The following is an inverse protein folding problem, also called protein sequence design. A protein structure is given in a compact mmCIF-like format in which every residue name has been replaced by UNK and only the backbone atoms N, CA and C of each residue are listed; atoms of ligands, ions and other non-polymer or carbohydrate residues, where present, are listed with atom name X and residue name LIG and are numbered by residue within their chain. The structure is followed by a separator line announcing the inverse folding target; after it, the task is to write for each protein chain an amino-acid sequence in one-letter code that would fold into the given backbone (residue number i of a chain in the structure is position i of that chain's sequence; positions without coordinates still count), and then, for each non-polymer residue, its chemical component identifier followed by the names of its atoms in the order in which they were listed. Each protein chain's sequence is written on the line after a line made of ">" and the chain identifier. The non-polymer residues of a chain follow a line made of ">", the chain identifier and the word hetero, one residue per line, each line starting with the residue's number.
data_IF_941907116041
#
_entry.id   IF_941907116041
#
_cell.length_a   1.000
_cell.length_b   1.000
_cell.length_c   1.000
_cell.angle_alpha   90.00
_cell.angle_beta   90.00
_cell.angle_gamma   90.00
#
_symmetry.space_group_name_H-M   'P 1'
#
loop_
_entity.id
_entity.type
_entity.pdbx_description
1 polymer ?
#
# COMPACT_ATOMS: atom_id res chain seq x y z
N UNK A 1 -74.56 72.75 1.99
CA UNK A 1 -74.47 73.22 0.46
C UNK A 1 -73.80 71.57 -0.08
N UNK A 2 -74.59 70.67 -0.30
CA UNK A 2 -74.26 69.88 -1.51
C UNK A 2 -75.70 69.10 -1.46
N UNK A 3 -76.72 69.60 -2.03
CA UNK A 3 -77.89 68.77 -2.26
C UNK A 3 -77.81 67.92 -3.39
N UNK A 4 -77.84 66.36 -3.16
CA UNK A 4 -77.40 65.51 -4.15
C UNK A 4 -78.98 64.68 -4.47
N UNK A 5 -79.89 65.54 -5.26
CA UNK A 5 -80.90 64.91 -6.03
C UNK A 5 -80.83 63.72 -6.03
N UNK A 6 -82.04 62.94 -5.15
CA UNK A 6 -82.34 61.74 -5.80
C UNK A 6 -83.39 61.51 -6.75
N UNK A 7 -83.08 61.44 -8.03
CA UNK A 7 -83.39 61.05 -9.06
C UNK A 7 -84.25 59.65 -8.95
N UNK A 8 -85.56 59.82 -8.83
CA UNK A 8 -86.43 58.72 -8.82
C UNK A 8 -86.11 57.84 -10.33
N UNK A 9 -85.19 57.27 -10.05
CA UNK A 9 -85.46 55.56 -11.44
C UNK A 9 -86.18 54.96 -11.15
N UNK A 10 -87.29 55.31 -12.27
CA UNK A 10 -88.42 54.32 -12.12
C UNK A 10 -88.47 53.28 -13.36
N UNK A 11 -86.67 52.56 -13.16
CA UNK A 11 -86.34 51.81 -14.08
C UNK A 11 -86.70 50.29 -13.21
N UNK A 12 -87.84 49.76 -13.65
CA UNK A 12 -87.80 48.56 -12.60
C UNK A 12 -86.76 47.03 -13.08
N UNK A 13 -85.30 47.44 -12.08
CA UNK A 13 -84.21 46.53 -12.26
C UNK A 13 -84.70 45.06 -11.62
N UNK A 14 -84.35 44.23 -12.36
CA UNK A 14 -84.42 42.66 -11.82
C UNK A 14 -83.83 42.38 -10.62
N UNK A 15 -84.78 41.59 -10.08
CA UNK A 15 -83.47 41.06 -8.40
C UNK A 15 -82.31 40.72 -8.81
N UNK A 16 -82.01 39.92 -10.27
CA UNK A 16 -80.63 39.72 -10.46
C UNK A 16 -79.47 40.95 -10.67
N UNK A 17 -80.16 41.99 -11.54
CA UNK A 17 -80.12 43.53 -11.71
C UNK A 17 -79.10 43.67 -10.17
N UNK A 18 -80.26 44.24 -9.49
CA UNK A 18 -80.13 44.63 -8.41
C UNK A 18 -79.28 44.09 -7.38
N UNK A 19 -78.97 42.91 -7.34
CA UNK A 19 -78.12 41.95 -6.69
C UNK A 19 -76.57 42.12 -6.92
N UNK A 20 -76.68 42.03 -8.22
CA UNK A 20 -75.15 42.35 -9.31
C UNK A 20 -75.04 44.01 -8.93
N UNK A 21 -76.06 45.34 -9.08
CA UNK A 21 -75.42 46.48 -8.71
C UNK A 21 -75.04 46.39 -7.27
N UNK A 22 -75.08 45.80 -6.26
CA UNK A 22 -75.08 45.79 -4.51
C UNK A 22 -73.66 45.04 -4.80
N UNK A 23 -73.11 44.11 -5.03
CA UNK A 23 -72.06 43.46 -5.27
C UNK A 23 -71.27 44.66 -6.05
N UNK A 24 -71.15 44.88 -7.18
CA UNK A 24 -69.71 45.73 -7.66
C UNK A 24 -69.61 47.19 -6.83
N UNK A 25 -70.86 47.42 -5.91
CA UNK A 25 -70.40 48.46 -5.44
C UNK A 25 -69.68 48.11 -4.12
N UNK A 26 -69.83 46.92 -3.38
CA UNK A 26 -69.70 46.68 -2.19
C UNK A 26 -67.93 45.86 -2.30
N UNK A 27 -67.62 45.04 -3.55
CA UNK A 27 -66.63 45.24 -4.25
C UNK A 27 -65.63 46.18 -4.95
N UNK A 28 -66.15 47.36 -4.91
CA UNK A 28 -65.58 48.47 -5.29
C UNK A 28 -64.83 49.02 -4.48
N UNK A 29 -65.45 49.47 -3.02
CA UNK A 29 -65.22 49.99 -1.93
C UNK A 29 -64.59 49.23 -1.16
N UNK A 30 -64.72 48.01 -0.59
CA UNK A 30 -64.30 47.10 0.24
C UNK A 30 -63.26 46.03 -0.43
N UNK A 31 -62.37 46.12 -1.01
CA UNK A 31 -61.29 45.54 -1.70
C UNK A 31 -60.39 44.92 -1.12
N UNK A 32 -60.12 45.47 0.25
CA UNK A 32 -59.05 44.32 0.92
C UNK A 32 -59.42 45.39 2.39
N UNK A 33 -59.63 45.02 3.62
CA UNK A 33 -60.21 45.06 4.35
C UNK A 33 -59.59 44.27 6.22
N UNK A 34 -59.43 44.76 7.23
CA UNK A 34 -59.08 43.95 7.97
C UNK A 34 -60.60 43.72 8.82
N UNK A 35 -60.85 42.85 9.28
CA UNK A 35 -62.06 42.80 10.12
C UNK A 35 -61.58 41.79 11.33
N UNK A 36 -61.87 42.29 12.90
CA UNK A 36 -61.64 40.95 13.68
C UNK A 36 -62.82 40.51 14.46
N UNK A 37 -63.27 39.09 15.09
CA UNK A 37 -63.88 39.12 16.10
C UNK A 37 -63.83 37.31 15.89
N UNK A 38 -64.72 36.74 16.92
CA UNK A 38 -64.88 35.52 17.12
C UNK A 38 -65.51 34.56 16.02
N UNK A 39 -64.45 33.25 15.50
CA UNK A 39 -65.35 32.76 15.14
C UNK A 39 -66.24 31.77 15.02
N UNK A 40 -67.13 31.50 14.56
CA UNK A 40 -68.46 30.85 14.92
C UNK A 40 -68.88 29.80 13.62
N UNK A 41 -69.91 28.44 13.95
CA UNK A 41 -70.16 27.67 13.26
C UNK A 41 -68.99 27.24 11.98
N UNK A 42 -68.01 27.43 12.20
CA UNK A 42 -66.63 26.39 11.53
C UNK A 42 -66.71 25.18 11.09
N UNK A 43 -67.03 25.51 9.57
CA UNK A 43 -67.31 24.41 8.60
C UNK A 43 -66.32 24.08 7.66
N UNK A 44 -65.80 22.83 7.68
CA UNK A 44 -64.24 22.34 5.99
C UNK A 44 -65.52 21.03 5.88
N UNK A 45 -65.86 21.79 4.44
CA UNK A 45 -66.37 20.92 3.26
C UNK A 45 -65.26 20.18 1.88
N UNK A 46 -65.72 19.08 1.41
CA UNK A 46 -65.00 17.81 0.95
C UNK A 46 -64.36 18.89 -0.69
N UNK A 47 -64.50 19.94 -0.97
CA UNK A 47 -64.56 20.73 -1.61
C UNK A 47 -63.19 21.72 -1.24
N UNK A 48 -62.50 21.66 -0.20
CA UNK A 48 -61.61 22.06 0.35
C UNK A 48 -62.05 23.80 0.61
N UNK A 49 -63.03 24.02 0.81
CA UNK A 49 -63.56 25.79 1.04
C UNK A 49 -64.26 25.93 2.55
N UNK A 50 -63.56 26.52 3.22
CA UNK A 50 -63.98 26.63 4.52
C UNK A 50 -64.87 27.75 4.71
N UNK A 51 -66.37 27.91 5.06
CA UNK A 51 -67.25 28.65 5.86
C UNK A 51 -67.34 28.44 7.27
N UNK A 52 -67.11 29.94 7.57
CA UNK A 52 -67.42 30.26 9.32
C UNK A 52 -68.27 31.45 9.25
N UNK A 53 -68.39 31.87 10.36
CA UNK A 53 -69.03 33.33 10.72
C UNK A 53 -67.99 34.11 11.96
N UNK A 54 -67.98 35.25 11.23
CA UNK A 54 -67.14 35.70 12.71
C UNK A 54 -68.56 36.64 13.19
N UNK A 55 -68.20 36.68 14.41
CA UNK A 55 -69.57 38.00 15.71
C UNK A 55 -67.99 39.00 16.11
N UNK A 56 -68.78 40.23 16.47
CA UNK A 56 -68.54 41.02 17.56
C UNK A 56 -69.73 41.09 18.62
N UNK A 57 -69.48 42.17 19.29
CA UNK A 57 -70.72 42.29 20.37
C UNK A 57 -72.09 42.62 19.76
N UNK A 58 -71.65 42.68 18.43
CA UNK A 58 -73.19 43.54 17.90
C UNK A 58 -73.58 43.22 16.55
N UNK A 59 -72.79 42.57 16.14
CA UNK A 59 -73.19 42.08 14.55
C UNK A 59 -72.34 40.58 14.49
N UNK A 60 -72.85 39.86 13.09
CA UNK A 60 -71.92 38.71 12.41
C UNK A 60 -71.80 38.68 11.28
N UNK A 61 -70.99 38.16 10.48
CA UNK A 61 -70.81 38.23 9.33
C UNK A 61 -70.25 36.87 9.27
N UNK A 62 -70.84 36.33 7.63
CA UNK A 62 -70.40 34.98 6.83
C UNK A 62 -68.97 35.04 5.85
N UNK A 63 -68.26 34.30 6.50
CA UNK A 63 -66.65 34.45 5.81
C UNK A 63 -66.39 33.30 4.87
N UNK A 64 -65.71 33.34 3.90
CA UNK A 64 -65.34 32.40 3.20
C UNK A 64 -63.78 32.20 2.73
N UNK A 65 -63.46 31.28 2.84
CA UNK A 65 -61.90 31.16 2.45
C UNK A 65 -61.64 29.78 1.72
N UNK A 66 -61.49 30.03 0.60
CA UNK A 66 -61.25 28.81 -0.91
C UNK A 66 -59.82 28.36 -0.89
N UNK A 67 -59.91 27.32 -1.55
CA UNK A 67 -59.17 26.37 -1.44
C UNK A 67 -57.24 26.43 -1.68
N UNK A 68 -57.61 27.94 -2.54
CA UNK A 68 -56.27 27.90 -2.52
C UNK A 68 -55.56 29.22 -1.62
N UNK A 69 -56.32 29.39 -0.89
CA UNK A 69 -55.98 30.50 0.26
C UNK A 69 -56.16 29.96 1.36
N UNK A 70 -56.36 28.63 1.88
CA UNK A 70 -56.99 27.98 3.10
C UNK A 70 -55.42 26.80 3.07
N UNK A 71 -54.93 26.01 1.91
CA UNK A 71 -53.72 25.54 1.73
C UNK A 71 -52.28 26.42 2.27
N UNK A 72 -52.67 28.53 1.94
CA UNK A 72 -51.54 28.96 2.38
C UNK A 72 -51.59 29.56 3.96
N UNK A 73 -52.78 29.11 4.19
CA UNK A 73 -53.16 30.03 5.59
C UNK A 73 -52.17 29.25 6.83
N UNK A 74 -51.46 29.56 7.77
CA UNK A 74 -51.00 29.23 8.54
C UNK A 74 -51.61 28.36 9.85
N UNK A 75 -53.00 28.37 9.91
CA UNK A 75 -53.69 28.08 10.89
C UNK A 75 -55.15 28.04 10.46
N UNK A 76 -55.88 26.56 10.65
CA UNK A 76 -57.05 26.08 10.73
C UNK A 76 -58.00 26.87 11.95
N UNK A 77 -58.69 27.47 11.91
CA UNK A 77 -59.54 28.33 12.99
C UNK A 77 -60.85 27.39 13.50
N UNK A 78 -61.37 27.07 15.10
CA UNK A 78 -61.74 26.73 15.52
C UNK A 78 -63.10 27.31 16.16
N UNK A 79 -64.35 27.19 16.23
CA UNK A 79 -65.55 27.73 17.26
C UNK A 79 -64.69 28.39 18.59
N UNK A 80 -64.87 29.20 18.63
CA UNK A 80 -64.27 29.94 19.91
C UNK A 80 -63.28 31.36 19.62
N UNK A 81 -62.41 30.66 18.37
CA UNK A 81 -61.16 31.25 18.08
C UNK A 81 -61.24 33.08 17.83
N UNK A 82 -60.49 33.65 18.38
CA UNK A 82 -60.72 35.30 18.68
C UNK A 82 -59.60 35.76 17.01
N UNK A 83 -60.32 35.99 15.92
CA UNK A 83 -59.35 36.41 14.97
C UNK A 83 -59.31 37.29 14.03
N UNK A 84 -58.49 37.77 13.72
CA UNK A 84 -58.01 39.27 12.84
C UNK A 84 -57.74 38.39 10.88
N UNK A 85 -58.76 38.94 10.31
CA UNK A 85 -58.99 38.56 8.80
C UNK A 85 -58.40 39.71 8.07
N UNK A 86 -58.01 39.78 7.37
CA UNK A 86 -58.10 40.45 5.67
C UNK A 86 -58.63 39.78 4.37
N UNK A 87 -59.30 40.64 3.82
CA UNK A 87 -60.60 39.84 2.64
C UNK A 87 -60.72 40.97 2.15
N UNK A 88 -61.89 40.81 1.00
CA UNK A 88 -62.65 41.62 0.23
C UNK A 88 -63.91 41.48 0.80
N UNK A 89 -65.23 42.21 0.63
CA UNK A 89 -66.86 42.05 1.14
C UNK A 89 -67.14 41.65 -0.47
N UNK A 90 -67.85 40.67 -0.54
CA UNK A 90 -68.25 40.38 -1.62
C UNK A 90 -70.32 39.73 -1.64
N UNK A 91 -70.89 39.44 -2.16
CA UNK A 91 -72.32 39.08 -1.97
C UNK A 91 -72.65 38.03 -3.09
N UNK A 92 -73.79 37.17 -2.37
CA UNK A 92 -73.67 35.80 -2.70
C UNK A 92 -75.09 36.21 -3.73
N UNK A 93 -75.09 36.61 -4.93
CA UNK A 93 -75.79 36.89 -6.09
C UNK A 93 -77.26 36.38 -6.14
N UNK A 94 -76.99 35.09 -5.97
CA UNK A 94 -78.19 33.60 -5.97
C UNK A 94 -79.18 34.28 -4.60
N UNK A 95 -78.44 34.19 -3.56
CA UNK A 95 -79.27 34.66 -2.10
C UNK A 95 -79.18 36.29 -1.17
N UNK A 96 -78.57 36.71 -2.08
CA UNK A 96 -78.66 38.18 -1.93
C UNK A 96 -78.07 38.11 -0.27
N UNK A 97 -77.24 37.32 -0.17
CA UNK A 97 -76.73 37.24 1.38
C UNK A 97 -75.02 38.02 0.98
N UNK A 98 -74.72 38.96 2.13
CA UNK A 98 -73.13 39.39 2.10
C UNK A 98 -72.42 38.18 2.86
N UNK A 99 -71.40 38.01 2.14
CA UNK A 99 -69.87 37.27 2.27
C UNK A 99 -68.67 38.19 2.34
N UNK A 100 -67.95 37.33 3.51
CA UNK A 100 -66.55 38.38 3.62
C UNK A 100 -65.24 37.26 3.14
N UNK A 101 -64.97 37.34 1.95
CA UNK A 101 -63.80 36.63 0.82
C UNK A 101 -62.93 36.97 1.34
N UNK A 102 -62.07 35.74 2.52
CA UNK A 102 -61.41 35.59 3.69
C UNK A 102 -59.69 35.48 1.93
N UNK A 103 -58.38 36.25 2.55
CA UNK A 103 -57.55 36.03 1.82
C UNK A 103 -56.23 35.71 2.85
N UNK A 104 -56.77 36.02 3.86
CA UNK A 104 -55.45 35.59 4.96
C UNK A 104 -56.25 35.70 6.46
N UNK A 105 -55.75 34.91 7.31
CA UNK A 105 -56.21 34.13 8.60
C UNK A 105 -55.50 34.59 10.08
N UNK A 106 -55.00 35.02 11.05
CA UNK A 106 -53.84 35.25 11.91
C UNK A 106 -55.26 35.55 13.23
N UNK A 107 -54.39 34.74 14.43
CA UNK A 107 -55.52 35.06 16.01
C UNK A 107 -54.92 36.39 15.82
N UNK A 108 -56.18 36.88 16.57
CA UNK A 108 -56.03 38.54 17.06
C UNK A 108 -54.78 38.79 18.01
N UNK A 109 -54.28 37.90 19.18
CA UNK A 109 -53.04 38.35 20.02
C UNK A 109 -52.12 37.85 19.20
N UNK A 110 -51.71 37.15 18.14
CA UNK A 110 -50.33 37.13 17.35
C UNK A 110 -50.03 38.63 16.73
N UNK A 111 -50.68 39.21 16.11
CA UNK A 111 -49.65 40.65 15.67
C UNK A 111 -49.73 41.83 16.54
N UNK A 112 -50.01 41.60 17.56
CA UNK A 112 -49.46 42.41 18.60
C UNK A 112 -48.17 41.97 19.23
N UNK A 113 -48.25 40.83 19.68
CA UNK A 113 -47.01 39.93 20.36
C UNK A 113 -45.70 39.98 19.08
N UNK A 114 -46.25 39.79 17.84
CA UNK A 114 -45.56 40.06 17.34
C UNK A 114 -44.34 41.47 16.56
N UNK A 115 -45.31 42.55 17.01
CA UNK A 115 -45.28 43.92 16.52
C UNK A 115 -44.05 44.25 17.82
N UNK A 116 -44.73 44.04 19.35
CA UNK A 116 -44.22 44.17 20.42
C UNK A 116 -42.08 42.80 20.67
N UNK A 117 -42.54 42.08 19.95
CA UNK A 117 -40.99 40.99 19.47
C UNK A 117 -40.27 41.93 18.85
N UNK A 118 -40.95 42.84 17.57
CA UNK A 118 -39.86 43.38 16.91
C UNK A 118 -39.32 44.53 17.45
N UNK A 119 -40.32 44.99 17.94
CA UNK A 119 -40.09 46.62 18.96
C UNK A 119 -38.78 46.29 19.95
N UNK A 120 -38.84 45.22 20.27
CA UNK A 120 -37.70 45.16 21.53
C UNK A 120 -36.12 44.09 21.06
N UNK A 121 -36.76 43.79 19.52
CA UNK A 121 -35.26 43.23 19.49
C UNK A 121 -34.69 44.18 18.76
N UNK A 122 -35.56 45.25 17.95
CA UNK A 122 -34.29 46.29 17.90
C UNK A 122 -34.17 46.63 18.52
N UNK A 123 -34.87 46.97 20.12
CA UNK A 123 -34.36 48.30 21.00
C UNK A 123 -32.73 47.39 21.54
N UNK A 124 -32.66 46.09 21.92
CA UNK A 124 -31.70 45.19 22.20
C UNK A 124 -30.58 45.25 21.92
N UNK A 125 -30.81 45.39 20.34
CA UNK A 125 -30.34 44.71 18.97
C UNK A 125 -29.02 46.51 19.07
N UNK A 126 -29.89 47.75 19.33
CA UNK A 126 -29.34 49.04 19.66
C UNK A 126 -28.24 48.74 20.43
N UNK A 127 -29.19 48.34 22.03
CA UNK A 127 -28.00 48.62 22.70
C UNK A 127 -26.89 47.34 23.34
N UNK A 128 -26.51 46.72 22.16
CA UNK A 128 -25.69 45.92 21.86
C UNK A 128 -25.23 44.59 22.34
N UNK A 129 -26.65 43.80 23.22
CA UNK A 129 -26.87 42.56 23.83
C UNK A 129 -27.08 41.43 22.51
N UNK A 130 -26.56 41.67 21.41
CA UNK A 130 -26.71 40.70 20.46
C UNK A 130 -25.12 40.58 19.81
N UNK A 131 -24.73 41.00 20.34
CA UNK A 131 -22.83 41.92 19.43
C UNK A 131 -22.19 40.35 20.07
N UNK A 132 -21.19 40.11 18.68
CA UNK A 132 -20.59 38.56 18.79
C UNK A 132 -19.51 38.40 19.47
N UNK A 133 -19.14 39.96 20.31
CA UNK A 133 -17.93 39.92 20.74
C UNK A 133 -18.15 39.76 22.27
N UNK A 134 -19.11 39.71 22.88
CA UNK A 134 -19.83 40.03 23.60
C UNK A 134 -20.56 38.71 24.04
N UNK A 135 -20.03 37.49 23.32
CA UNK A 135 -20.90 36.04 23.73
C UNK A 135 -19.58 35.05 23.95
N UNK A 136 -19.57 34.11 24.82
CA UNK A 136 -18.91 33.39 25.78
C UNK A 136 -18.64 32.16 24.96
N UNK A 137 -17.46 31.69 24.45
CA UNK A 137 -17.01 30.68 23.68
C UNK A 137 -17.22 29.23 25.20
N UNK A 138 -18.16 28.15 24.51
CA UNK A 138 -18.28 27.02 24.98
C UNK A 138 -17.19 26.11 25.23
N UNK A 139 -16.97 25.85 26.86
CA UNK A 139 -15.63 25.37 27.20
C UNK A 139 -15.74 23.71 25.99
N UNK A 140 -14.27 23.46 25.83
CA UNK A 140 -14.28 22.22 25.24
C UNK A 140 -14.32 20.99 25.66
N UNK A 141 -14.20 20.92 26.72
CA UNK A 141 -14.87 19.58 27.91
C UNK A 141 -15.76 20.07 29.05
N UNK A 142 -16.45 20.06 29.22
CA UNK A 142 -17.30 20.70 30.44
C UNK A 142 -17.77 19.55 30.90
N UNK A 143 -17.79 19.48 32.46
CA UNK A 143 -17.69 18.43 33.12
C UNK A 143 -18.73 18.48 33.44
N UNK A 144 -20.02 19.68 33.84
CA UNK A 144 -21.05 19.64 34.44
C UNK A 144 -22.26 20.78 33.73
N UNK A 145 -23.28 20.35 33.45
CA UNK A 145 -24.33 21.08 32.74
C UNK A 145 -25.01 21.20 33.81
N UNK A 146 -25.62 22.76 34.05
CA UNK A 146 -27.15 22.87 33.88
C UNK A 146 -28.28 22.86 33.05
N UNK A 147 -29.54 22.77 33.12
CA UNK A 147 -30.43 22.59 32.26
C UNK A 147 -31.16 23.30 32.84
N UNK A 148 -31.88 24.50 32.33
CA UNK A 148 -33.45 24.94 32.66
C UNK A 148 -34.48 24.44 31.64
N UNK A 149 -35.17 23.10 32.22
CA UNK A 149 -36.69 22.76 31.43
C UNK A 149 -37.29 22.71 32.54
N UNK A 150 -38.70 22.05 32.11
CA UNK A 150 -39.70 21.47 32.74
C UNK A 150 -39.71 20.30 33.05
N UNK A 151 -39.59 20.20 34.48
CA UNK A 151 -39.34 18.62 35.78
C UNK A 151 -39.70 17.45 34.82
N UNK A 152 -40.96 17.40 34.47
CA UNK A 152 -41.65 16.11 33.84
C UNK A 152 -41.83 15.89 32.40
N UNK A 153 -40.91 17.21 31.40
CA UNK A 153 -40.88 17.42 30.05
C UNK A 153 -40.11 15.85 29.32
N UNK A 154 -40.40 15.97 27.77
CA UNK A 154 -39.97 14.75 27.02
C UNK A 154 -38.66 15.34 26.76
N UNK A 155 -38.16 16.98 27.03
CA UNK A 155 -36.95 17.80 26.22
C UNK A 155 -35.85 16.94 27.68
N UNK A 156 -35.88 17.12 28.63
CA UNK A 156 -34.79 16.63 29.74
C UNK A 156 -34.30 15.22 29.45
N UNK A 157 -35.41 14.23 29.12
CA UNK A 157 -35.37 12.93 28.39
C UNK A 157 -34.68 12.82 27.44
N UNK A 158 -35.04 13.49 26.31
CA UNK A 158 -33.87 13.65 25.14
C UNK A 158 -32.79 14.33 25.15
N UNK A 159 -32.18 14.97 26.39
CA UNK A 159 -31.23 15.60 26.03
C UNK A 159 -30.24 14.98 27.40
N UNK A 160 -30.74 14.17 28.00
CA UNK A 160 -30.23 13.10 28.85
C UNK A 160 -29.50 11.97 28.01
N UNK A 161 -30.80 11.60 27.13
CA UNK A 161 -30.64 10.62 26.22
C UNK A 161 -28.84 10.28 25.44
N UNK A 162 -28.97 12.00 24.63
CA UNK A 162 -28.04 11.88 23.77
C UNK A 162 -26.89 12.02 24.52
N UNK A 163 -26.64 13.14 25.94
CA UNK A 163 -25.34 12.71 26.83
C UNK A 163 -25.25 12.05 27.21
N UNK A 164 -26.07 11.08 27.45
CA UNK A 164 -25.26 9.97 28.26
C UNK A 164 -24.71 8.74 26.90
N UNK A 165 -25.21 8.63 25.76
CA UNK A 165 -24.65 8.06 24.68
C UNK A 165 -23.52 8.87 24.41
N UNK A 166 -23.37 9.95 23.93
CA UNK A 166 -22.59 10.50 23.31
C UNK A 166 -20.87 11.08 24.22
N UNK A 167 -21.36 11.36 25.52
CA UNK A 167 -20.59 12.44 26.58
C UNK A 167 -21.04 12.24 28.09
N UNK A 168 -21.16 10.32 28.69
CA UNK A 168 -21.36 9.87 29.63
C UNK A 168 -20.95 10.22 31.06
N UNK A 169 -19.62 10.96 30.39
CA UNK A 169 -18.66 11.90 31.45
C UNK A 169 -19.56 13.42 32.23
N UNK A 170 -20.41 13.81 31.45
CA UNK A 170 -20.95 15.00 31.93
C UNK A 170 -22.27 14.97 32.39
N UNK A 171 -21.70 15.35 34.04
CA UNK A 171 -23.13 15.79 34.84
C UNK A 171 -24.21 16.52 34.40
N UNK A 172 -25.53 16.12 34.80
CA UNK A 172 -26.33 17.10 34.66
C UNK A 172 -27.43 17.49 35.65
N UNK A 173 -27.43 18.83 35.95
CA UNK A 173 -28.29 19.08 36.74
C UNK A 173 -29.86 20.40 35.91
N UNK A 174 -30.56 19.49 36.20
CA UNK A 174 -32.07 19.66 36.10
C UNK A 174 -32.50 20.55 37.14
N UNK A 175 -32.59 21.90 36.81
CA UNK A 175 -33.52 22.94 37.28
C UNK A 175 -34.90 23.59 36.87
N UNK A 176 -35.57 22.89 37.55
CA UNK A 176 -36.99 22.75 36.83
C UNK A 176 -37.72 24.39 37.09
N UNK A 177 -38.61 24.57 35.85
CA UNK A 177 -38.97 25.57 35.52
C UNK A 177 -40.27 25.89 35.03
N UNK A 178 -41.36 26.85 35.11
CA UNK A 178 -42.34 26.95 34.50
C UNK A 178 -42.17 27.83 32.98
N UNK A 179 -42.24 26.84 31.85
CA UNK A 179 -41.57 27.03 30.81
C UNK A 179 -42.66 27.83 29.33
N UNK A 180 -44.01 27.46 29.92
CA UNK A 180 -45.05 27.96 29.47
C UNK A 180 -46.04 28.38 30.45
N UNK A 181 -46.77 29.58 29.92
CA UNK A 181 -48.22 29.67 30.18
C UNK A 181 -47.96 31.06 31.63
N UNK A 182 -48.99 31.25 32.30
CA UNK A 182 -48.62 32.38 33.26
C UNK A 182 -47.43 31.87 34.59
N UNK A 183 -47.01 33.27 34.72
CA UNK A 183 -46.05 33.10 35.88
C UNK A 183 -44.69 32.23 35.11
N UNK A 184 -44.02 31.88 34.11
CA UNK A 184 -43.32 31.34 33.59
C UNK A 184 -42.09 32.23 33.82
N UNK A 185 -42.29 33.56 33.11
CA UNK A 185 -41.22 34.78 33.35
C UNK A 185 -40.17 34.61 34.80
N UNK A 186 -41.12 34.57 35.61
CA UNK A 186 -40.81 34.34 37.26
C UNK A 186 -40.34 33.69 37.85
N UNK A 187 -41.11 32.37 37.02
CA UNK A 187 -40.00 30.63 37.19
C UNK A 187 -38.74 30.70 36.30
N UNK A 188 -38.49 31.08 35.33
CA UNK A 188 -37.45 31.31 34.51
C UNK A 188 -36.16 32.23 34.90
N UNK A 189 -36.62 33.37 35.76
CA UNK A 189 -35.67 34.20 36.14
C UNK A 189 -35.15 33.54 37.62
N UNK A 190 -36.02 32.87 38.61
CA UNK A 190 -35.51 32.60 39.50
C UNK A 190 -34.70 30.82 39.10
N UNK A 191 -35.09 30.30 38.53
CA UNK A 191 -34.15 29.52 37.43
C UNK A 191 -32.68 29.93 37.38
N UNK A 192 -32.55 30.81 36.69
CA UNK A 192 -31.21 31.84 36.50
C UNK A 192 -30.51 32.03 37.37
N UNK A 193 -31.00 32.60 38.94
CA UNK A 193 -30.82 32.64 40.12
C UNK A 193 -29.98 31.29 40.50
N UNK A 194 -30.55 30.77 40.18
CA UNK A 194 -30.21 29.15 40.93
C UNK A 194 -28.83 28.57 40.23
N UNK A 195 -28.98 28.98 38.92
CA UNK A 195 -27.96 28.81 38.14
C UNK A 195 -26.44 29.84 38.74
N UNK A 196 -26.94 30.97 38.73
CA UNK A 196 -25.87 31.84 39.61
C UNK A 196 -25.19 31.41 40.64
N UNK A 197 -26.60 31.05 41.46
CA UNK A 197 -25.55 30.62 42.82
C UNK A 197 -24.91 29.27 42.51
N UNK A 198 -25.11 28.43 41.36
CA UNK A 198 -24.04 26.94 41.07
C UNK A 198 -22.88 27.35 40.71
N UNK A 199 -23.33 28.43 40.10
CA UNK A 199 -21.79 28.34 39.35
C UNK A 199 -21.05 29.56 39.89
N UNK A 200 -21.11 30.33 41.25
CA UNK A 200 -20.64 31.09 42.35
C UNK A 200 -19.50 30.23 43.21
N UNK A 201 -20.25 28.83 42.83
CA UNK A 201 -19.23 27.14 43.66
C UNK A 201 -18.46 26.80 42.23
N UNK A 202 -18.23 26.80 41.48
CA UNK A 202 -17.68 26.98 40.14
C UNK A 202 -18.25 25.13 39.73
N UNK A 203 -19.14 24.73 39.94
CA UNK A 203 -19.81 23.25 39.60
C UNK A 203 -20.70 23.64 38.27
N UNK A 204 -20.90 24.90 37.63
CA UNK A 204 -21.66 24.76 36.22
C UNK A 204 -20.71 24.92 35.39
N UNK A 205 -20.26 24.19 34.20
CA UNK A 205 -19.66 24.80 33.15
C UNK A 205 -20.31 25.45 31.77
N UNK A 206 -21.49 24.84 31.93
CA UNK A 206 -22.71 25.57 30.16
C UNK A 206 -24.00 25.19 31.52
N UNK A 207 -24.64 26.02 30.34
CA UNK A 207 -26.13 26.11 30.63
C UNK A 207 -27.19 26.61 29.71
N UNK A 208 -27.82 25.35 29.53
CA UNK A 208 -29.02 24.67 28.60
C UNK A 208 -30.58 25.73 29.03
N UNK A 209 -31.02 26.56 27.74
CA UNK A 209 -32.28 26.74 28.14
C UNK A 209 -33.00 25.77 26.98
N UNK A 210 -34.04 24.85 27.38
CA UNK A 210 -34.43 24.05 26.82
C UNK A 210 -36.37 24.07 26.17
N UNK A 211 -36.87 23.79 25.50
CA UNK A 211 -38.07 23.90 25.52
C UNK A 211 -38.31 23.46 23.81
N UNK A 212 -38.81 22.21 24.01
CA UNK A 212 -39.88 22.09 23.12
C UNK A 212 -40.92 23.11 22.23
N UNK A 213 -41.34 22.44 20.40
CA UNK A 213 -41.91 23.40 20.05
C UNK A 213 -42.99 23.80 20.97
N UNK A 214 -44.02 24.65 20.42
CA UNK A 214 -45.45 25.27 21.28
C UNK A 214 -45.56 26.91 20.27
N UNK A 215 -46.77 27.05 19.86
CA UNK A 215 -47.20 28.21 19.63
C UNK A 215 -46.57 29.43 20.27
N UNK A 216 -46.07 30.60 19.23
CA UNK A 216 -45.86 32.10 19.55
C UNK A 216 -46.22 32.11 21.38
N UNK A 217 -47.86 32.74 21.74
CA UNK A 217 -48.04 32.41 23.06
C UNK A 217 -47.02 31.45 23.51
N UNK A 218 -46.86 30.36 23.59
CA UNK A 218 -46.52 29.49 24.37
C UNK A 218 -44.95 29.71 24.64
N UNK A 219 -44.33 30.22 23.66
CA UNK A 219 -42.34 30.54 23.70
C UNK A 219 -42.66 32.58 23.95
N UNK A 220 -43.81 32.42 24.96
CA UNK A 220 -43.63 34.56 24.79
C UNK A 220 -42.69 34.67 26.01
N UNK A 221 -42.70 33.75 26.78
CA UNK A 221 -41.88 34.19 27.87
C UNK A 221 -40.41 34.50 27.97
N UNK A 222 -40.23 33.72 26.80
CA UNK A 222 -38.12 33.91 26.61
C UNK A 222 -38.47 34.95 25.37
N UNK A 223 -39.60 36.08 25.61
CA UNK A 223 -39.13 37.04 24.95
C UNK A 223 -39.21 38.14 25.88
N UNK A 224 -39.20 38.00 27.02
CA UNK A 224 -38.47 39.12 27.90
C UNK A 224 -37.83 39.85 28.60
N UNK A 225 -37.72 40.67 28.14
CA UNK A 225 -36.52 41.95 28.28
C UNK A 225 -35.87 41.85 29.83
N UNK A 226 -36.37 41.44 30.81
CA UNK A 226 -35.90 40.89 31.75
C UNK A 226 -34.98 39.39 32.31
N UNK A 227 -35.33 38.42 31.31
CA UNK A 227 -35.04 37.54 31.33
C UNK A 227 -33.37 38.09 30.27
N UNK A 228 -33.75 38.34 28.85
CA UNK A 228 -32.51 38.71 28.10
C UNK A 228 -31.47 39.23 28.92
N UNK A 229 -31.58 40.30 29.83
CA UNK A 229 -31.10 40.73 30.78
C UNK A 229 -29.95 40.49 31.65
N UNK A 230 -30.76 38.86 31.99
CA UNK A 230 -30.25 37.94 33.15
C UNK A 230 -29.41 36.80 32.29
N UNK A 231 -29.92 36.42 31.27
CA UNK A 231 -28.81 35.79 30.51
C UNK A 231 -27.90 36.66 30.17
N UNK A 232 -27.64 37.23 29.66
CA UNK A 232 -26.66 38.60 29.34
C UNK A 232 -25.78 38.88 30.04
N UNK A 233 -25.86 39.05 31.86
CA UNK A 233 -24.90 38.97 32.74
C UNK A 233 -24.36 37.93 33.12
N UNK A 234 -24.81 36.41 32.42
CA UNK A 234 -24.43 35.43 33.04
C UNK A 234 -22.96 34.58 32.34
N UNK A 235 -22.08 35.00 33.33
CA UNK A 235 -20.67 34.51 32.73
C UNK A 235 -20.55 33.23 32.66
N UNK A 236 -21.19 32.34 31.60
CA UNK A 236 -21.76 31.04 31.93
C UNK A 236 -22.11 30.55 30.13
N UNK A 237 -21.27 30.25 29.68
CA UNK A 237 -21.80 30.15 28.19
C UNK A 237 -22.99 28.95 27.94
N UNK A 238 -24.35 29.66 27.56
CA UNK A 238 -25.48 29.45 27.36
C UNK A 238 -25.61 28.84 26.46
N UNK A 239 -26.34 27.84 26.32
CA UNK A 239 -26.81 27.46 24.58
C UNK A 239 -28.91 27.64 24.48
N UNK A 240 -29.37 28.32 23.92
CA UNK A 240 -30.69 29.03 23.67
C UNK A 240 -31.08 27.28 22.86
N UNK A 241 -32.14 26.43 23.09
CA UNK A 241 -32.40 25.45 22.78
C UNK A 241 -33.91 25.30 22.58
N UNK A 242 -34.82 26.44 22.53
CA UNK A 242 -35.86 26.94 22.36
C UNK A 242 -37.14 26.71 21.13
N UNK A 243 -38.31 25.93 20.99
CA UNK A 243 -38.48 25.28 19.72
C UNK A 243 -37.96 24.63 18.76
N UNK A 244 -38.36 25.25 17.46
CA UNK A 244 -37.78 24.64 15.85
C UNK A 244 -36.84 25.44 14.89
N UNK A 245 -36.19 25.00 14.39
CA UNK A 245 -35.50 25.83 13.00
C UNK A 245 -36.06 27.40 12.96
N UNK A 246 -37.55 27.61 12.91
CA UNK A 246 -38.41 28.45 12.57
C UNK A 246 -38.63 29.73 13.81
N UNK A 247 -38.39 29.24 15.13
CA UNK A 247 -38.65 29.45 16.03
C UNK A 247 -38.01 30.67 16.59
N UNK A 248 -38.12 32.05 16.48
CA UNK A 248 -37.00 33.13 17.17
C UNK A 248 -37.19 33.61 18.25
N UNK A 249 -36.59 33.56 19.53
CA UNK A 249 -37.69 34.42 20.62
C UNK A 249 -35.81 35.21 21.12
N UNK A 250 -36.14 35.94 21.75
CA UNK A 250 -35.04 36.99 22.63
C UNK A 250 -34.02 36.28 22.78
N UNK A 251 -34.49 35.55 23.58
CA UNK A 251 -33.21 34.67 24.23
C UNK A 251 -32.66 33.99 23.57
N UNK A 252 -32.76 33.19 22.39
CA UNK A 252 -32.05 32.87 21.38
C UNK A 252 -31.27 33.91 20.94
N UNK A 253 -31.10 35.09 20.96
CA UNK A 253 -30.21 36.02 20.30
C UNK A 253 -29.25 36.45 21.12
N UNK A 254 -29.31 36.57 22.99
CA UNK A 254 -28.92 37.01 23.58
C UNK A 254 -27.84 35.88 24.05
N UNK A 255 -28.52 34.68 23.81
CA UNK A 255 -27.40 33.27 24.29
C UNK A 255 -26.33 33.07 23.30
N UNK A 256 -25.28 32.47 24.22
CA UNK A 256 -23.65 32.43 23.41
C UNK A 256 -24.50 31.43 22.19
N UNK A 257 -25.04 30.54 21.92
CA UNK A 257 -24.99 29.75 21.06
C UNK A 257 -26.53 29.54 20.85
N UNK A 258 -26.81 29.68 19.88
CA UNK A 258 -28.48 28.62 19.50
C UNK A 258 -28.49 27.51 18.94
N UNK A 259 -29.02 26.57 18.96
CA UNK A 259 -29.20 25.21 18.98
C UNK A 259 -30.97 25.21 18.39
N UNK A 260 -31.12 23.94 17.35
CA UNK A 260 -32.07 24.37 16.63
C UNK A 260 -33.58 23.17 17.70
N UNK A 261 -32.89 22.55 18.55
CA UNK A 261 -33.45 22.04 18.84
C UNK A 261 -33.12 21.63 20.38
N UNK A 262 -33.58 20.73 21.54
CA UNK A 262 -33.13 20.59 22.84
C UNK A 262 -32.07 19.48 22.24
N UNK A 263 -32.44 18.57 21.34
CA UNK A 263 -31.19 17.30 21.44
C UNK A 263 -30.08 17.76 20.54
N UNK A 264 -30.27 18.68 19.69
CA UNK A 264 -29.19 19.69 19.38
C UNK A 264 -28.17 20.33 19.98
N UNK A 265 -29.11 20.72 21.14
CA UNK A 265 -27.97 21.13 22.21
C UNK A 265 -27.25 20.32 22.94
N UNK A 266 -27.63 19.39 23.12
CA UNK A 266 -27.20 18.20 23.70
C UNK A 266 -25.63 17.44 23.05
N UNK A 267 -26.03 17.72 21.64
CA UNK A 267 -24.86 16.89 20.79
C UNK A 267 -24.08 17.90 20.52
N UNK A 268 -24.40 19.31 20.16
CA UNK A 268 -22.90 20.35 20.17
C UNK A 268 -21.98 20.06 21.81
N UNK A 269 -22.76 20.37 22.73
CA UNK A 269 -22.20 20.10 23.87
C UNK A 269 -21.32 18.78 24.27
N UNK A 270 -21.72 17.70 23.77
CA UNK A 270 -21.15 16.43 23.20
C UNK A 270 -20.10 16.27 22.31
N UNK A 271 -20.00 16.78 21.18
CA UNK A 271 -19.10 16.57 20.13
C UNK A 271 -17.42 16.57 20.37
N UNK A 272 -17.21 17.15 21.32
CA UNK A 272 -15.74 17.23 21.87
C UNK A 272 -15.48 16.31 22.57
N UNK A 273 -16.49 15.10 23.56
CA UNK A 273 -16.25 14.12 24.24
C UNK A 273 -15.89 13.05 23.48
N UNK A 274 -16.31 13.17 21.87
CA UNK A 274 -16.70 12.25 20.80
C UNK A 274 -15.28 11.80 20.11
N UNK A 275 -14.62 13.39 19.98
CA UNK A 275 -13.32 13.56 19.62
C UNK A 275 -12.37 13.06 20.30
N UNK A 276 -12.67 13.25 21.26
CA UNK A 276 -11.52 13.01 22.61
C UNK A 276 -11.21 11.40 22.68
N UNK A 277 -12.52 10.87 22.42
CA UNK A 277 -12.73 9.49 22.99
C UNK A 277 -11.74 8.66 21.40
N UNK A 278 -11.98 9.36 20.23
CA UNK A 278 -11.86 8.75 19.03
C UNK A 278 -10.34 9.06 18.90
N UNK A 279 -9.51 9.97 19.64
CA UNK A 279 -7.89 10.04 19.69
C UNK A 279 -7.31 9.37 20.86
N UNK A 280 -8.15 8.88 21.86
CA UNK A 280 -7.68 7.69 22.95
C UNK A 280 -7.49 6.50 21.65
N UNK A 281 -8.64 6.16 21.13
CA UNK A 281 -8.84 4.74 20.63
C UNK A 281 -7.91 4.74 19.35
N UNK A 282 -7.34 5.85 18.86
CA UNK A 282 -5.77 5.87 18.27
C UNK A 282 -5.05 5.63 19.04
N UNK A 283 -4.76 6.21 19.75
CA UNK A 283 -3.16 6.28 20.95
C UNK A 283 -3.42 4.99 21.07
N UNK A 284 -4.34 4.19 21.63
CA UNK A 284 -4.88 2.70 22.12
C UNK A 284 -4.32 1.80 20.98
N UNK A 285 -4.67 1.88 19.59
CA UNK A 285 -4.56 0.98 18.38
C UNK A 285 -2.75 1.32 18.10
N UNK A 286 -2.20 2.40 17.94
CA UNK A 286 -1.00 2.77 18.03
C UNK A 286 0.17 1.83 19.07
N UNK A 287 -0.16 2.26 20.56
CA UNK A 287 0.07 1.27 21.59
C UNK A 287 0.60 -0.34 21.19
N UNK A 288 -0.83 -0.42 20.68
CA UNK A 288 -0.74 -1.88 20.62
C UNK A 288 -0.02 -2.60 19.54
N UNK A 289 -0.18 -1.65 18.34
CA UNK A 289 0.93 -1.96 17.47
C UNK A 289 2.33 -2.43 17.53
N UNK A 290 2.99 -0.94 18.39
CA UNK A 290 3.98 -0.71 18.66
C UNK A 290 4.66 -2.20 19.57
N UNK A 291 3.65 -2.59 20.96
CA UNK A 291 3.97 -3.17 21.43
C UNK A 291 4.20 -5.07 20.60
N UNK A 292 3.16 -4.99 19.57
CA UNK A 292 3.10 -6.10 18.55
C UNK A 292 4.55 -6.43 17.87
N UNK A 293 5.01 -4.88 17.73
CA UNK A 293 6.05 -5.26 17.00
C UNK A 293 7.15 -5.14 18.06
N UNK A 294 7.57 -4.68 18.70
CA UNK A 294 8.44 -5.19 20.23
C UNK A 294 8.49 -6.50 20.09
N UNK A 295 7.49 -7.50 19.76
CA UNK A 295 7.25 -8.74 20.86
C UNK A 295 7.74 -9.39 19.60
N UNK A 296 7.56 -9.24 18.16
CA UNK A 296 7.80 -9.79 16.73
C UNK A 296 8.94 -9.69 16.97
N UNK A 297 9.92 -8.48 16.96
CA UNK A 297 11.10 -7.88 17.26
C UNK A 297 12.17 -9.43 17.85
N UNK A 298 11.40 -9.37 19.37
CA UNK A 298 12.19 -10.24 20.19
C UNK A 298 11.67 -11.71 19.81
N UNK A 299 10.41 -12.41 19.25
CA UNK A 299 10.99 -13.64 18.90
C UNK A 299 11.54 -13.80 17.73
N UNK A 300 11.60 -12.89 16.49
CA UNK A 300 12.56 -13.39 15.68
C UNK A 300 14.42 -13.05 15.90
N UNK A 301 14.61 -12.61 16.88
CA UNK A 301 16.18 -12.52 17.99
C UNK A 301 15.96 -13.99 18.06
N UNK A 302 14.86 -14.40 18.86
CA UNK A 302 15.40 -15.40 19.61
C UNK A 302 15.18 -16.89 18.70
N UNK A 303 14.60 -17.19 17.40
CA UNK A 303 14.16 -17.46 16.12
C UNK A 303 16.17 -17.91 15.93
N UNK A 304 16.99 -16.56 15.62
CA UNK A 304 17.74 -16.43 15.27
C UNK A 304 18.66 -17.13 16.15
N UNK A 305 18.96 -16.78 17.16
CA UNK A 305 19.81 -17.18 18.33
C UNK A 305 19.40 -19.12 17.99
N UNK A 306 17.92 -19.44 17.88
CA UNK A 306 17.86 -21.01 18.36
C UNK A 306 18.59 -21.38 17.40
N UNK A 307 18.26 -20.89 15.80
CA UNK A 307 19.04 -21.11 14.93
C UNK A 307 20.78 -21.32 14.82
N UNK A 308 21.12 -20.06 15.81
CA UNK A 308 22.69 -20.19 16.11
C UNK A 308 23.16 -20.97 16.53
N UNK A 309 22.12 -21.56 17.49
CA UNK A 309 23.24 -22.79 18.17
C UNK A 309 23.40 -24.31 17.44
N UNK A 310 24.33 -24.15 16.67
CA UNK A 310 24.79 -25.14 16.35
C UNK A 310 24.97 -26.75 17.04
N UNK A 311 23.80 -27.53 16.48
CA UNK A 311 23.53 -28.85 17.21
C UNK A 311 25.21 -29.43 17.38
N UNK A 312 25.10 -29.56 18.86
CA UNK A 312 26.61 -30.08 19.57
C UNK A 312 26.51 -31.54 18.39
N UNK A 313 25.65 -32.31 18.12
CA UNK A 313 25.89 -33.68 17.08
C UNK A 313 26.56 -33.19 15.92
N UNK A 314 26.27 -32.24 15.11
CA UNK A 314 26.64 -31.53 14.00
C UNK A 314 27.98 -31.33 14.02
N UNK A 315 28.63 -30.09 15.23
CA UNK A 315 29.57 -29.92 15.23
C UNK A 315 30.87 -31.23 16.23
N UNK A 316 30.48 -32.23 16.51
CA UNK A 316 30.70 -33.36 17.03
C UNK A 316 31.51 -34.34 16.08
N UNK A 317 30.47 -34.70 14.68
CA UNK A 317 30.31 -34.92 14.05
C UNK A 317 31.49 -34.23 12.55
N UNK A 318 31.89 -33.04 12.55
CA UNK A 318 32.57 -32.55 11.56
C UNK A 318 33.57 -32.71 12.16
N UNK A 319 33.88 -32.42 13.63
CA UNK A 319 35.35 -32.50 14.61
C UNK A 319 36.06 -34.09 14.19
N UNK A 320 35.11 -34.88 14.03
CA UNK A 320 35.43 -36.51 13.87
C UNK A 320 35.97 -36.80 12.04
N UNK A 321 35.17 -36.19 11.64
CA UNK A 321 35.58 -35.97 9.70
C UNK A 321 37.10 -35.65 9.67
N UNK A 322 37.06 -34.18 10.51
CA UNK A 322 38.46 -33.58 10.72
C UNK A 322 39.55 -34.26 11.06
N UNK A 323 39.17 -34.82 12.08
CA UNK A 323 40.01 -36.22 12.90
C UNK A 323 40.43 -37.40 11.76
N UNK A 324 39.82 -37.76 11.16
CA UNK A 324 39.83 -38.59 9.66
C UNK A 324 40.53 -38.74 9.00
N UNK A 325 40.40 -36.99 8.21
CA UNK A 325 41.44 -36.64 7.36
C UNK A 325 43.00 -36.21 7.71
N UNK A 326 42.86 -35.88 8.74
CA UNK A 326 43.71 -35.64 9.81
C UNK A 326 44.81 -37.05 9.88
N UNK A 327 44.33 -38.16 10.04
CA UNK A 327 45.05 -39.42 10.44
C UNK A 327 45.21 -39.78 9.09
N UNK A 328 44.34 -39.97 8.38
CA UNK A 328 44.81 -40.10 6.45
C UNK A 328 46.07 -39.44 6.04
N UNK A 329 46.00 -38.13 6.25
CA UNK A 329 47.23 -37.42 5.92
C UNK A 329 48.31 -37.84 6.57
N UNK A 330 48.11 -37.82 8.09
CA UNK A 330 49.44 -38.64 8.55
C UNK A 330 49.87 -39.82 8.13
N UNK A 331 48.76 -40.63 7.97
CA UNK A 331 49.41 -41.70 7.18
C UNK A 331 50.50 -42.03 6.31
N UNK A 332 49.21 -40.89 5.22
CA UNK A 332 50.27 -40.77 3.36
C UNK A 332 51.51 -40.10 3.76
N UNK A 333 51.47 -39.44 4.72
CA UNK A 333 53.17 -38.61 5.05
C UNK A 333 54.11 -39.36 6.21
N UNK A 334 53.94 -40.21 6.93
CA UNK A 334 54.67 -41.34 7.32
C UNK A 334 55.02 -42.15 6.35
N UNK A 335 54.48 -42.82 5.71
CA UNK A 335 54.49 -43.78 4.16
C UNK A 335 55.28 -43.35 3.03
N UNK A 336 55.12 -42.21 3.29
CA UNK A 336 56.08 -41.32 2.21
C UNK A 336 57.04 -40.75 2.64
N UNK A 337 57.42 -40.90 3.58
CA UNK A 337 58.89 -40.38 4.53
C UNK A 337 59.59 -42.19 4.87
N UNK A 338 58.65 -42.77 4.88
CA UNK A 338 59.47 -44.40 5.07
C UNK A 338 60.17 -44.64 3.76
N UNK A 339 58.94 -44.37 2.88
CA UNK A 339 59.26 -45.35 1.61
C UNK A 339 60.82 -44.08 1.11
N UNK A 340 61.05 -42.80 0.68
CA UNK A 340 62.01 -42.06 0.54
C UNK A 340 63.24 -42.48 1.53
N UNK A 341 62.64 -42.69 2.83
CA UNK A 341 64.13 -43.39 3.33
C UNK A 341 64.95 -45.01 3.24
N UNK A 342 63.80 -45.42 2.78
CA UNK A 342 64.38 -46.99 1.91
C UNK A 342 64.58 -46.96 0.74
N UNK A 343 64.27 -45.65 0.00
CA UNK A 343 64.87 -45.47 -1.84
C UNK A 343 66.58 -44.96 -1.18
N UNK A 344 66.84 -43.74 -0.62
CA UNK A 344 67.79 -43.44 -0.44
C UNK A 344 68.44 -44.27 0.10
N UNK A 345 68.09 -45.22 1.19
CA UNK A 345 69.22 -46.49 1.67
C UNK A 345 69.61 -47.62 0.24
N UNK A 346 68.31 -47.74 -0.18
CA UNK A 346 68.79 -48.62 -1.52
C UNK A 346 69.81 -48.50 -2.05
N UNK A 347 69.71 -46.63 -2.69
CA UNK A 347 70.23 -45.75 -3.65
C UNK A 347 72.01 -45.77 -3.16
N UNK A 348 71.64 -45.42 -2.04
CA UNK A 348 73.18 -45.25 -1.42
C UNK A 348 73.66 -47.01 -1.48
N UNK A 349 73.28 -48.15 -1.26
CA UNK A 349 73.86 -49.43 -1.26
C UNK A 349 74.41 -49.68 -2.34
N UNK A 350 73.08 -48.99 -3.71
CA UNK A 350 73.59 -49.29 -5.00
C UNK A 350 75.12 -48.94 -5.51
N UNK A 351 75.14 -47.47 -4.77
CA UNK A 351 76.40 -46.68 -5.39
C UNK A 351 77.35 -47.21 -4.25
N UNK A 352 77.37 -47.69 -3.40
CA UNK A 352 78.47 -48.47 -2.65
C UNK A 352 78.87 -49.71 -3.30
N UNK A 353 77.95 -50.60 -3.85
CA UNK A 353 78.75 -51.81 -4.45
C UNK A 353 78.96 -51.13 -6.21
N UNK A 354 78.99 -50.30 -7.03
CA UNK A 354 78.95 -49.68 -8.02
C UNK A 354 80.68 -49.15 -7.77
N UNK A 355 80.60 -48.97 -6.55
CA UNK A 355 82.24 -48.40 -6.55
C UNK A 355 83.14 -49.26 -5.92
N UNK A 356 82.54 -50.63 -5.19
CA UNK A 356 83.52 -51.97 -4.99
C UNK A 356 84.81 -52.10 -5.90
N UNK A 357 85.84 -51.62 -5.40
CA UNK A 357 86.72 -52.30 -6.51
C UNK A 357 87.15 -53.43 -6.73
N UNK A 358 86.56 -54.38 -6.09
CA UNK A 358 86.86 -55.63 -7.09
C UNK A 358 85.39 -55.75 -7.91
N UNK A 359 84.25 -55.42 -7.94
CA UNK A 359 83.52 -55.21 -8.98
C UNK A 359 83.75 -54.54 -10.57
N UNK A 360 84.20 -53.41 -10.36
CA UNK A 360 85.55 -53.02 -11.26
C UNK A 360 86.53 -53.75 -11.76
N UNK A 361 87.55 -54.12 -10.85
CA UNK A 361 88.33 -55.01 -11.21
C UNK A 361 87.85 -56.74 -12.02
N UNK A 362 86.45 -57.25 -11.53
CA UNK A 362 86.09 -58.13 -12.12
C UNK A 362 85.50 -57.96 -13.74
N UNK A 363 84.75 -56.68 -13.97
CA UNK A 363 84.65 -56.21 -14.93
C UNK A 363 85.64 -55.77 -15.67
N UNK A 364 86.50 -55.16 -15.68
CA UNK A 364 88.12 -54.76 -16.61
C UNK A 364 88.35 -55.84 -16.96
N UNK A 365 88.81 -56.66 -15.66
CA UNK A 365 89.40 -58.49 -16.56
C UNK A 365 88.45 -58.79 -17.21
N UNK A 366 87.32 -59.21 -17.44
CA UNK A 366 86.88 -59.96 -18.49
C UNK A 366 86.70 -58.69 -19.64
N UNK A 367 86.94 -57.01 -20.21
CA UNK A 367 86.94 -56.94 -20.55
C UNK A 367 87.98 -57.15 -21.54
N UNK A 368 89.38 -56.75 -20.58
CA UNK A 368 90.81 -57.27 -20.85
C UNK A 368 90.87 -58.47 -21.81
N UNK A 369 89.98 -59.84 -20.93
CA UNK A 369 90.17 -61.29 -22.06
C UNK A 369 89.94 -61.40 -23.01
N UNK A 370 88.55 -60.19 -22.97
CA UNK A 370 87.88 -60.05 -24.28
C UNK A 370 88.39 -59.70 -25.22
N UNK A 371 89.48 -58.42 -25.07
CA UNK A 371 89.98 -57.85 -25.95
C UNK A 371 91.14 -58.84 -26.46
N UNK A 372 91.89 -59.68 -25.52
CA UNK A 372 93.03 -60.18 -25.86
C UNK A 372 92.55 -61.43 -26.73
N UNK A 373 91.65 -62.04 -26.90
CA UNK A 373 90.99 -62.95 -28.04
C UNK A 373 90.61 -62.23 -29.00
N UNK A 374 89.79 -60.87 -28.96
CA UNK A 374 89.98 -60.39 -30.37
C UNK A 374 90.88 -60.86 -30.83
N UNK A 375 92.39 -60.07 -30.20
CA UNK A 375 93.54 -59.41 -30.85
C UNK A 375 93.92 -60.69 -31.61
N UNK A 376 94.08 -62.01 -31.11
CA UNK A 376 94.54 -62.91 -31.29
C UNK A 376 93.73 -63.71 -32.50
N UNK A 377 92.75 -63.66 -32.88
CA UNK A 377 91.68 -63.60 -33.66
C UNK A 377 92.23 -62.45 -35.12
N UNK A 378 92.19 -61.73 -34.95
CA UNK A 378 92.54 -60.42 -35.65
C UNK A 378 94.00 -60.81 -36.21
N UNK A 379 94.99 -61.23 -35.27
CA UNK A 379 96.29 -61.43 -35.59
C UNK A 379 96.50 -63.11 -36.55
N UNK A 380 95.81 -63.74 -36.12
CA UNK A 380 95.68 -65.07 -36.72
C UNK A 380 95.13 -65.10 -38.92
N UNK A 381 93.93 -64.03 -38.58
CA UNK A 381 93.52 -63.55 -39.80
C UNK A 381 94.40 -63.11 -40.79
N UNK A 382 95.29 -62.11 -40.22
CA UNK A 382 96.38 -60.86 -40.95
C UNK A 382 97.20 -62.29 -41.21
N UNK A 383 97.89 -63.27 -40.36
CA UNK A 383 98.38 -64.04 -40.90
C UNK A 383 98.59 -64.86 -42.06
N UNK A 384 97.16 -65.33 -41.98
CA UNK A 384 96.84 -66.23 -43.01
C UNK A 384 96.84 -65.53 -44.22
N UNK A 385 96.13 -64.02 -44.37
CA UNK A 385 96.08 -63.40 -45.61
C UNK A 385 97.25 -62.95 -45.93
N UNK A 386 98.80 -62.94 -45.31
CA UNK A 386 99.95 -62.84 -45.56
C UNK A 386 100.62 -64.26 -46.66
N UNK A 387 100.40 -64.86 -46.12
CA UNK A 387 100.30 -66.09 -46.60
C UNK A 387 99.80 -66.52 -47.74
N UNK A 388 98.70 -66.29 -48.51
CA UNK A 388 97.72 -66.43 -49.37
C UNK A 388 98.65 -65.46 -50.40
N UNK A 389 98.68 -64.44 -50.24
CA UNK A 389 99.27 -63.44 -50.85
C UNK A 389 100.56 -64.26 -51.08
N UNK A 390 101.16 -64.81 -50.50
CA UNK A 390 102.71 -64.84 -50.99
C UNK A 390 102.50 -66.39 -51.75
N UNK A 391 101.65 -67.24 -51.56
CA UNK A 391 101.68 -68.39 -52.30
C UNK A 391 101.24 -68.32 -54.05
N UNK A 392 99.85 -66.88 -53.66
CA UNK A 392 99.45 -66.80 -55.37
C UNK A 392 100.85 -66.01 -56.12
N UNK A 393 102.05 -65.32 -55.57
CA UNK A 393 102.97 -64.68 -55.87
C UNK A 393 104.10 -65.65 -56.36
N UNK A 394 104.41 -66.80 -55.13
CA UNK A 394 105.01 -67.88 -56.15
C UNK A 394 104.10 -69.04 -57.61
N UNK A 395 102.52 -69.17 -57.87
CA UNK A 395 102.42 -69.12 -58.47
C UNK A 395 102.46 -68.40 -59.70
N UNK A 396 102.19 -67.45 -59.34
CA UNK A 396 102.90 -66.12 -60.84
C UNK A 396 104.10 -66.54 -61.64
N UNK A 397 105.35 -66.80 -60.18
CA UNK A 397 106.54 -66.67 -61.15
C UNK A 397 106.69 -68.31 -61.39
N UNK A 398 106.48 -69.04 -60.97
CA UNK A 398 106.12 -70.57 -61.89
C UNK A 398 105.32 -70.82 -63.20
N UNK A 399 104.81 -69.77 -63.40
CA UNK A 399 103.76 -70.07 -64.51
C UNK A 399 104.38 -69.71 -65.71
N UNK A 400 105.55 -68.86 -65.58
CA UNK A 400 106.75 -67.76 -66.99
C UNK A 400 107.63 -68.82 -66.99
N UNK A 401 108.04 -69.93 -66.25
CA UNK A 401 109.21 -70.90 -66.72
C UNK A 401 109.56 -71.59 -67.94
N UNK A 402 110.58 -71.56 -69.24
CA UNK A 402 110.34 -72.18 -70.17
C UNK A 402 110.83 -73.37 -70.16
N UNK A 403 111.41 -73.58 -68.68
CA UNK A 403 111.73 -75.19 -68.48
C UNK A 403 110.70 -75.78 -68.48
N UNK A 404 109.60 -75.42 -67.60
CA UNK A 404 108.27 -76.24 -67.91
C UNK A 404 107.19 -76.60 -69.12
N UNK A 405 107.51 -75.99 -70.37
CA UNK A 405 107.62 -75.93 -71.52
C UNK A 405 107.93 -77.54 -72.37
N UNK A 406 109.45 -77.73 -71.87
CA UNK A 406 109.69 -78.82 -72.07
C UNK A 406 109.16 -80.39 -71.35
N UNK A 407 109.38 -79.75 -69.83
CA UNK A 407 108.77 -80.87 -69.43
C UNK A 407 107.64 -81.36 -69.97
N UNK A 408 106.29 -80.80 -70.54
CA UNK A 408 105.35 -81.25 -70.95
C UNK A 408 105.75 -82.05 -72.43
N UNK A 409 106.32 -82.38 -72.26
CA UNK A 409 106.73 -83.65 -73.46
C UNK A 409 106.70 -82.70 -75.12
N UNK A 410 106.88 -82.01 -75.01
CA UNK A 410 107.56 -81.22 -76.56
C UNK A 410 109.09 -81.39 -76.79
N UNK A 411 109.74 -81.43 -77.74
CA UNK A 411 110.74 -81.99 -78.33
C UNK A 411 111.22 -80.88 -79.19
N UNK A 412 112.38 -80.47 -79.31
CA UNK A 412 113.16 -79.92 -80.16
C UNK A 412 113.88 -80.35 -81.01
N UNK A 413 113.65 -80.88 -82.24
CA UNK A 413 114.68 -81.69 -83.77
C UNK A 413 115.08 -80.34 -84.09
N UNK A 414 116.68 -80.63 -84.29
CA UNK A 414 117.67 -79.93 -85.17
C UNK A 414 118.21 -80.85 -86.46
N UNK A 415 119.03 -80.49 -87.33
CA UNK A 415 119.47 -81.13 -88.50
C UNK A 415 120.83 -81.39 -87.73
N UNK A 416 121.45 -82.40 -87.95
CA UNK A 416 122.82 -82.72 -87.30
C UNK A 416 124.35 -81.78 -87.71
N UNK A 417 124.13 -82.00 -88.97
CA UNK A 417 125.30 -80.97 -89.98
C UNK A 417 125.38 -79.57 -89.58
N UNK A 418 124.30 -79.02 -89.03
CA UNK A 418 124.24 -77.35 -89.80
C UNK A 418 123.72 -77.05 -88.37
N UNK A 419 123.02 -77.91 -86.93
CA UNK A 419 122.78 -77.33 -85.81
C UNK A 419 121.45 -76.18 -86.04
N UNK A 420 121.15 -76.08 -87.30
CA UNK A 420 119.52 -75.36 -87.23
C UNK A 420 118.09 -76.30 -86.66
N UNK A 421 117.26 -75.68 -85.96
CA UNK A 421 116.18 -76.23 -85.64
C UNK A 421 115.33 -76.25 -87.06
N UNK A 422 114.83 -77.50 -87.02
CA UNK A 422 113.95 -78.03 -88.01
C UNK A 422 112.85 -77.53 -87.71
N UNK A 423 111.49 -76.64 -88.28
CA UNK A 423 110.51 -76.37 -88.09
C UNK A 423 109.21 -76.57 -89.26
N UNK A 424 109.93 -76.57 -90.58
CA UNK A 424 109.23 -77.05 -91.89
C UNK A 424 109.70 -78.49 -92.14
N UNK A 425 109.22 -79.31 -92.98
CA UNK A 425 109.31 -80.55 -93.86
C UNK A 425 110.15 -80.49 -95.00
N UNK A 426 110.87 -79.41 -95.23
CA UNK A 426 111.43 -78.73 -96.71
C UNK A 426 113.36 -78.73 -96.24
N UNK A 427 112.78 -78.76 -94.51
CA UNK A 427 114.51 -78.29 -93.90
C UNK A 427 115.28 -80.01 -93.67
N UNK A 428 114.82 -81.01 -94.12
CA UNK A 428 115.41 -82.33 -94.39
C UNK A 428 115.30 -83.10 -95.15
N UNK A 429 115.88 -83.45 -96.17
CA UNK A 429 115.79 -84.54 -97.48
C UNK A 429 116.01 -85.96 -96.87
N UNK A 430 115.42 -86.38 -97.86
CA UNK A 430 115.66 -87.96 -97.60
C UNK A 430 117.21 -88.54 -97.83
N UNK A 431 117.54 -89.29 -96.48
CA UNK A 431 118.99 -89.75 -96.15
C UNK A 431 119.72 -89.05 -94.79
N UNK A 432 119.16 -87.40 -94.79
CA UNK A 432 119.65 -86.82 -93.55
C UNK A 432 119.50 -86.92 -92.27
N UNK A 433 120.31 -87.10 -91.23
CA UNK A 433 120.52 -87.43 -90.05
C UNK A 433 120.08 -85.82 -89.37
N UNK A 434 118.78 -86.59 -88.15
CA UNK A 434 118.26 -85.38 -87.91
C UNK A 434 118.44 -85.66 -86.04
N UNK A 435 118.99 -84.75 -84.90
CA UNK A 435 119.36 -84.83 -83.58
C UNK A 435 117.60 -83.92 -82.76
N UNK A 436 116.76 -85.00 -82.48
CA UNK A 436 115.71 -84.58 -81.40
C UNK A 436 116.22 -84.81 -79.91
N UNK A 437 116.24 -83.28 -79.39
CA UNK A 437 116.51 -83.12 -78.14
C UNK A 437 114.45 -83.51 -77.18
N UNK A 438 114.65 -84.32 -76.45
CA UNK A 438 113.67 -84.39 -75.54
C UNK A 438 113.99 -84.21 -74.31
N UNK A 439 113.22 -83.51 -73.27
CA UNK A 439 113.72 -83.05 -71.87
C UNK A 439 115.20 -82.93 -71.08
N UNK A 440 115.59 -84.41 -71.09
CA UNK A 440 117.02 -84.77 -70.86
C UNK A 440 118.21 -85.64 -71.87
N UNK A 441 117.07 -85.97 -73.03
CA UNK A 441 117.90 -86.78 -74.00
C UNK A 441 117.98 -86.28 -75.49
N UNK A 442 118.71 -86.59 -76.05
CA UNK A 442 119.25 -86.63 -77.40
C UNK A 442 119.42 -87.62 -78.06
N UNK A 443 118.94 -87.88 -79.01
CA UNK A 443 118.69 -88.78 -80.02
C UNK A 443 119.12 -88.93 -81.27
N UNK A 444 119.48 -89.38 -82.51
CA UNK A 444 119.91 -89.12 -83.37
C UNK A 444 118.67 -90.55 -84.87
N UNK A 445 117.93 -89.75 -85.54
CA UNK A 445 117.33 -90.49 -86.43
C UNK A 445 117.51 -90.39 -87.48
N UNK A 446 117.61 -91.32 -88.95
CA UNK A 446 117.72 -91.26 -90.01
C UNK A 446 116.62 -91.03 -91.15
N UNK A 447 115.90 -89.60 -91.77
CA UNK A 447 114.79 -89.30 -92.88
C UNK A 447 114.81 -90.17 -93.74
N UNK A 448 113.50 -90.90 -93.72
CA UNK A 448 113.68 -92.47 -94.83
C UNK A 448 112.92 -91.96 -95.86
N UNK A 449 111.61 -91.09 -95.81
CA UNK A 449 110.67 -90.50 -96.44
C UNK A 449 110.90 -88.69 -95.89
N UNK A 450 111.34 -87.38 -96.15
CA UNK A 450 110.57 -86.30 -96.54
C UNK A 450 109.02 -86.04 -96.51
#
# INVERSE_FOLDING_TARGET
>A
MQDSNQKNNLDILSVSDLNNSAKRLLEKNYSSIWIQGEVTNFRSYDSGHWYFKVKDDNSEIQCVMFRFRNNSANMKPSDGDQVVLNGSISMYVAKGSYQFQVDSIEYAGEGVLLKSFEALKKRLQNDGFFDEETKLNLPHLPQHIAVISSANGAVIQDIRNVINRRAPLIDITLIPALVQGDGSEESLLNALTQVKKLNDLKKVNALILARGGGSLEDLWSFNSEKLAMEIFKLQIPTISAIGHETDFTICDFVSDLRAPTPSAAAEIISESYLEKFAELTEISNLLGTYFKNVLNGYDNKLKIIQKSLINPKTKIFQNHQKLDEYENLLNINIKGVIVKLKNNIALSKSELSNLSPLQNILIRKKELQSNQNILLKIMDTFIELKKERFSRLIGEMNSLSPLNVLSRGYSITNNKKTGKIIRNQNDVSPGDVITTKVSETLFDSKVIKS
#
